data_IF_985385587168
#
_entry.id   IF_985385587168
#
_cell.length_a   1.000
_cell.length_b   1.000
_cell.length_c   1.000
_cell.angle_alpha   90.00
_cell.angle_beta   90.00
_cell.angle_gamma   90.00
#
_symmetry.space_group_name_H-M   'P 1'
#
loop_
_entity.id
_entity.type
_entity.pdbx_description
1 polymer ?
#
# COMPACT_ATOMS: atom_id res chain seq x y z
N UNK A 1 -40.28 -79.28 -59.52
CA UNK A 1 -40.94 -78.71 -58.11
C UNK A 1 -40.56 -77.24 -57.79
N UNK A 2 -41.27 -76.57 -58.13
CA UNK A 2 -41.31 -75.29 -57.89
C UNK A 2 -41.56 -74.89 -56.70
N UNK A 3 -40.42 -73.27 -56.39
CA UNK A 3 -41.08 -72.78 -55.41
C UNK A 3 -40.12 -71.86 -55.75
N UNK A 4 -41.02 -70.20 -56.15
CA UNK A 4 -40.87 -69.09 -55.96
C UNK A 4 -40.69 -68.29 -54.98
N UNK A 5 -39.67 -67.69 -54.22
CA UNK A 5 -39.47 -66.83 -53.30
C UNK A 5 -39.48 -64.95 -53.66
N UNK A 6 -40.07 -64.48 -53.61
CA UNK A 6 -40.34 -62.99 -53.96
C UNK A 6 -39.52 -62.43 -52.60
N UNK A 7 -38.80 -61.13 -53.23
CA UNK A 7 -37.80 -60.75 -52.44
C UNK A 7 -38.85 -59.01 -52.47
N UNK A 8 -38.92 -58.74 -50.74
CA UNK A 8 -39.46 -57.82 -50.60
C UNK A 8 -38.31 -56.48 -50.54
N UNK A 9 -38.24 -55.65 -51.18
CA UNK A 9 -37.29 -54.22 -50.72
C UNK A 9 -38.14 -53.44 -50.12
N UNK A 10 -37.66 -53.56 -49.07
CA UNK A 10 -38.05 -52.23 -48.28
C UNK A 10 -37.16 -51.01 -47.95
N UNK A 11 -38.00 -49.96 -48.64
CA UNK A 11 -37.21 -48.19 -48.36
C UNK A 11 -37.51 -48.32 -47.39
N UNK A 12 -35.98 -47.71 -46.68
CA UNK A 12 -35.97 -46.73 -45.26
C UNK A 12 -35.82 -45.60 -45.50
N UNK A 13 -36.41 -44.74 -44.77
CA UNK A 13 -36.11 -43.42 -44.75
C UNK A 13 -35.12 -43.06 -44.34
N UNK A 14 -34.19 -41.96 -45.10
CA UNK A 14 -33.21 -41.13 -44.29
C UNK A 14 -34.03 -39.86 -43.51
N UNK A 15 -33.59 -39.81 -42.60
CA UNK A 15 -34.00 -38.97 -41.66
C UNK A 15 -33.11 -37.90 -41.53
N UNK A 16 -32.79 -36.59 -42.25
CA UNK A 16 -32.32 -35.57 -42.22
C UNK A 16 -31.93 -35.01 -40.70
N UNK A 17 -30.71 -35.26 -39.56
CA UNK A 17 -30.31 -34.33 -38.75
C UNK A 17 -30.05 -33.27 -39.29
N UNK A 18 -31.35 -32.00 -38.49
CA UNK A 18 -30.76 -30.57 -38.39
C UNK A 18 -29.84 -30.65 -37.27
N UNK A 19 -28.54 -30.78 -37.27
CA UNK A 19 -27.86 -29.25 -36.68
C UNK A 19 -27.80 -28.17 -36.20
N UNK A 20 -28.62 -27.63 -35.14
CA UNK A 20 -28.53 -26.74 -35.00
C UNK A 20 -27.06 -26.45 -34.18
N UNK A 21 -26.46 -25.43 -34.97
CA UNK A 21 -25.44 -24.86 -34.33
C UNK A 21 -25.95 -23.69 -33.09
N UNK A 22 -25.71 -24.15 -31.78
CA UNK A 22 -25.50 -23.23 -30.99
C UNK A 22 -23.92 -22.19 -30.90
N UNK A 23 -24.45 -21.46 -31.42
CA UNK A 23 -23.63 -20.18 -31.24
C UNK A 23 -23.25 -20.09 -29.61
N UNK A 24 -21.50 -20.05 -29.76
CA UNK A 24 -21.04 -19.75 -28.19
C UNK A 24 -21.12 -17.99 -27.58
N UNK A 25 -21.38 -18.06 -26.98
CA UNK A 25 -21.91 -16.89 -25.74
C UNK A 25 -21.09 -15.82 -26.51
N UNK A 26 -21.19 -14.46 -26.77
CA UNK A 26 -20.37 -13.60 -27.11
C UNK A 26 -19.69 -13.03 -25.81
N UNK A 27 -18.84 -13.33 -25.35
CA UNK A 27 -18.19 -12.83 -23.64
C UNK A 27 -18.50 -11.09 -23.92
N UNK A 28 -19.10 -10.68 -23.48
CA UNK A 28 -19.15 -9.20 -23.12
C UNK A 28 -18.16 -9.50 -22.65
N UNK A 29 -17.39 -7.96 -23.00
CA UNK A 29 -16.02 -7.44 -22.12
C UNK A 29 -16.64 -7.33 -20.57
N UNK A 30 -16.23 -7.69 -19.52
CA UNK A 30 -16.31 -7.34 -18.23
C UNK A 30 -15.81 -5.76 -18.20
N UNK A 31 -16.95 -4.44 -18.10
CA UNK A 31 -15.70 -3.26 -18.08
C UNK A 31 -15.27 -3.47 -16.00
N UNK A 32 -14.29 -3.16 -16.52
CA UNK A 32 -13.18 -3.29 -14.89
C UNK A 32 -13.91 -1.87 -14.51
N UNK A 33 -14.21 -2.15 -12.77
CA UNK A 33 -15.26 -1.30 -11.83
C UNK A 33 -14.53 0.25 -11.87
N UNK A 34 -14.50 1.22 -12.27
CA UNK A 34 -14.43 2.48 -12.58
C UNK A 34 -13.53 2.51 -10.87
N UNK A 35 -11.97 2.53 -11.05
CA UNK A 35 -11.43 2.85 -9.69
C UNK A 35 -11.72 4.41 -9.30
N UNK A 36 -11.80 4.96 -7.82
CA UNK A 36 -11.46 6.00 -7.71
C UNK A 36 -10.08 6.74 -8.05
N UNK A 37 -8.77 5.54 -8.03
CA UNK A 37 -7.75 5.95 -8.29
C UNK A 37 -7.10 5.32 -7.80
N UNK A 38 -5.47 5.51 -7.87
CA UNK A 38 -4.66 4.87 -7.48
C UNK A 38 -4.07 5.44 -6.44
N UNK A 39 -3.06 4.24 -5.55
CA UNK A 39 -2.58 4.94 -3.88
C UNK A 39 -1.43 3.99 -4.06
N UNK A 40 -0.40 4.58 -3.84
CA UNK A 40 0.86 3.65 -3.70
C UNK A 40 1.46 3.63 -2.01
N UNK A 41 1.60 2.65 -1.80
CA UNK A 41 1.51 2.08 -0.52
C UNK A 41 3.04 1.91 -0.26
N UNK A 42 4.11 2.10 0.41
CA UNK A 42 5.33 2.09 0.86
C UNK A 42 5.82 1.39 2.11
N UNK A 43 6.84 -0.03 2.00
CA UNK A 43 7.01 -0.48 2.94
C UNK A 43 8.33 -1.02 2.88
N UNK A 44 9.39 -1.05 4.28
CA UNK A 44 10.41 -1.57 4.48
C UNK A 44 10.93 -2.82 3.37
N UNK A 45 12.08 -2.84 3.18
CA UNK A 45 12.76 -4.15 2.71
C UNK A 45 13.84 -4.14 3.84
N UNK A 46 13.94 -3.65 4.78
CA UNK A 46 15.40 -4.03 6.09
C UNK A 46 14.39 -5.16 6.70
N UNK A 47 15.19 -5.49 7.43
CA UNK A 47 14.70 -6.67 8.11
C UNK A 47 15.59 -7.08 9.38
N UNK A 48 16.17 -6.03 9.72
CA UNK A 48 17.05 -6.33 10.71
C UNK A 48 17.52 -4.72 11.71
N UNK A 49 16.88 -5.51 13.34
CA UNK A 49 16.92 -3.98 14.05
C UNK A 49 18.36 -3.87 14.72
N UNK A 50 18.93 -3.36 13.76
CA UNK A 50 20.17 -3.14 14.70
C UNK A 50 21.04 -3.85 14.41
N UNK A 51 21.95 -3.67 15.55
CA UNK A 51 22.96 -4.92 16.30
C UNK A 51 22.73 -5.65 17.26
N UNK A 52 21.06 -5.84 17.12
CA UNK A 52 20.27 -6.75 18.24
C UNK A 52 20.30 -8.15 18.18
N UNK A 53 20.25 -8.27 16.81
CA UNK A 53 20.17 -10.07 16.94
C UNK A 53 18.82 -9.91 16.51
N UNK A 54 17.76 -8.87 16.66
CA UNK A 54 16.22 -9.25 16.50
C UNK A 54 15.70 -8.73 15.32
N UNK A 55 14.96 -8.99 14.78
CA UNK A 55 14.29 -9.22 13.42
C UNK A 55 13.43 -7.81 13.41
N UNK A 56 13.12 -7.23 12.22
CA UNK A 56 11.84 -5.98 12.06
C UNK A 56 11.50 -5.71 10.86
N UNK A 57 10.98 -4.92 10.53
CA UNK A 57 10.14 -5.33 8.95
C UNK A 57 9.24 -3.99 9.10
N UNK A 58 8.03 -3.76 8.30
CA UNK A 58 6.90 -3.30 8.34
C UNK A 58 6.11 -3.41 9.48
N UNK A 59 5.04 -2.71 9.58
CA UNK A 59 4.18 -3.00 10.95
C UNK A 59 2.91 -3.05 10.26
N UNK A 60 2.70 -4.43 10.61
CA UNK A 60 1.40 -5.10 9.87
C UNK A 60 -0.07 -4.13 9.92
N UNK A 61 -0.12 -3.61 11.18
CA UNK A 61 -1.74 -2.94 11.06
C UNK A 61 -1.55 -1.50 10.71
N UNK A 62 -0.51 -1.17 10.22
CA UNK A 62 -0.24 0.27 9.68
C UNK A 62 -0.26 0.52 8.57
N UNK A 63 -0.38 -0.95 7.52
CA UNK A 63 -0.54 -1.39 6.23
C UNK A 63 -1.84 -1.57 6.74
N UNK A 64 -2.60 -2.63 6.84
CA UNK A 64 -3.96 -2.91 6.92
C UNK A 64 -5.49 -2.40 7.11
N UNK A 65 -4.72 -1.38 8.12
CA UNK A 65 -6.27 -0.32 8.15
C UNK A 65 -5.92 0.61 7.26
N UNK A 66 -5.27 1.35 7.20
CA UNK A 66 -5.27 2.58 6.19
C UNK A 66 -5.78 1.77 4.51
N UNK A 67 -5.45 0.41 4.21
CA UNK A 67 -5.83 -0.24 2.99
C UNK A 67 -7.08 -0.64 3.17
N UNK A 68 -7.70 -0.66 4.22
CA UNK A 68 -8.92 -1.32 4.12
C UNK A 68 -10.01 -0.13 4.29
N UNK A 69 -9.67 1.57 4.59
CA UNK A 69 -9.92 2.34 4.65
C UNK A 69 -10.34 2.58 2.82
N UNK A 70 -9.09 2.75 2.58
CA UNK A 70 -9.27 3.58 1.28
C UNK A 70 -9.26 2.64 0.08
N UNK A 71 -9.71 0.97 0.08
CA UNK A 71 -10.23 -0.28 -0.69
C UNK A 71 -11.79 0.09 -0.66
N UNK A 72 -11.95 -0.04 0.61
CA UNK A 72 -13.84 0.24 1.07
C UNK A 72 -14.31 1.41 -0.24
N UNK A 73 -13.25 2.17 0.40
CA UNK A 73 -13.97 3.94 -0.90
C UNK A 73 -13.49 3.72 -2.28
N UNK A 74 -12.65 2.79 -2.25
CA UNK A 74 -12.91 1.93 -3.94
C UNK A 74 -11.20 2.62 -4.26
N UNK A 75 -10.34 2.49 -3.61
CA UNK A 75 -8.79 3.08 -4.25
C UNK A 75 -8.42 1.46 -4.61
N UNK A 76 -7.66 1.58 -5.97
CA UNK A 76 -6.77 0.41 -5.93
C UNK A 76 -5.41 1.43 -5.49
N UNK A 77 -4.33 -0.10 -4.79
CA UNK A 77 -3.74 -0.08 -3.97
C UNK A 77 -2.49 -0.89 -4.70
N UNK A 78 -1.33 -0.34 -4.61
CA UNK A 78 -0.17 -0.63 -4.58
C UNK A 78 0.69 -0.49 -4.23
N UNK A 79 1.87 -1.70 -4.24
CA UNK A 79 3.15 -2.00 -2.56
C UNK A 79 3.93 -1.78 -3.73
N UNK A 80 5.00 -0.65 -3.16
CA UNK A 80 6.78 -0.30 -3.21
C UNK A 80 7.57 -0.94 -1.94
N UNK A 81 8.56 -1.22 -2.52
CA UNK A 81 9.35 -1.51 -1.46
C UNK A 81 11.05 -0.97 -2.11
N UNK A 82 11.95 -0.46 -1.31
CA UNK A 82 12.82 0.16 -1.89
C UNK A 82 14.12 -1.67 -2.89
N UNK A 83 13.73 -2.41 -2.41
CA UNK A 83 14.22 -3.64 -3.01
C UNK A 83 13.00 -4.33 -4.04
N UNK A 84 12.05 -3.75 -3.72
CA UNK A 84 11.38 -4.68 -4.53
C UNK A 84 10.78 -6.04 -4.11
N UNK A 85 10.13 -6.99 -4.31
CA UNK A 85 9.90 -8.30 -4.30
C UNK A 85 9.30 -8.18 -2.19
N UNK A 86 9.53 -9.82 -1.57
CA UNK A 86 8.79 -10.03 -0.25
C UNK A 86 9.62 -8.90 0.85
N UNK A 87 8.92 -8.57 1.48
CA UNK A 87 9.10 -7.85 2.73
C UNK A 87 9.03 -8.05 3.72
N UNK A 88 10.04 -7.65 4.76
CA UNK A 88 10.36 -8.54 6.27
C UNK A 88 8.50 -7.66 6.64
N UNK A 89 7.87 -8.36 7.89
CA UNK A 89 6.78 -8.26 8.74
C UNK A 89 6.76 -8.09 9.59
N UNK A 90 6.51 -7.51 10.78
CA UNK A 90 6.43 -7.39 12.30
C UNK A 90 5.12 -6.94 12.60
N UNK A 91 4.39 -7.24 13.96
CA UNK A 91 2.86 -6.75 14.65
C UNK A 91 2.11 -7.73 14.24
N UNK A 92 2.29 -9.01 13.75
CA UNK A 92 1.42 -9.90 13.33
C UNK A 92 0.47 -9.93 14.46
N UNK A 93 -1.05 -9.96 13.92
CA UNK A 93 -1.84 -10.47 15.19
C UNK A 93 -3.00 -10.97 14.32
N UNK A 94 -2.93 -12.40 14.06
CA UNK A 94 -4.13 -13.19 12.97
C UNK A 94 -5.20 -12.91 14.03
N UNK A 95 -5.80 -12.76 15.49
CA UNK A 95 -6.85 -12.51 15.85
C UNK A 95 -7.61 -10.94 15.31
N UNK A 96 -6.62 -10.18 14.87
CA UNK A 96 -7.42 -8.78 14.20
C UNK A 96 -7.86 -9.01 13.13
N UNK A 97 -9.09 -8.35 13.24
CA UNK A 97 -10.13 -9.00 11.74
C UNK A 97 -9.70 -8.25 10.59
N UNK A 98 -9.12 -6.92 10.95
CA UNK A 98 -8.78 -5.90 9.75
C UNK A 98 -7.15 -7.03 9.13
N UNK A 99 -6.38 -7.01 10.02
CA UNK A 99 -5.22 -8.23 9.36
C UNK A 99 -6.04 -9.54 8.77
N UNK A 100 -6.78 -10.15 9.32
CA UNK A 100 -7.38 -11.27 8.66
C UNK A 100 -8.09 -11.38 7.50
N UNK A 101 -9.11 -9.73 7.35
CA UNK A 101 -9.12 -9.38 6.11
C UNK A 101 -8.43 -9.29 4.76
N UNK A 102 -7.39 -8.46 5.68
CA UNK A 102 -5.95 -8.32 4.43
C UNK A 102 -5.34 -9.39 3.46
N UNK A 103 -5.31 -10.17 4.90
CA UNK A 103 -4.58 -11.80 4.57
C UNK A 103 -5.65 -12.79 3.53
N UNK A 104 -6.69 -12.54 3.83
CA UNK A 104 -7.44 -13.40 2.97
C UNK A 104 -7.67 -12.18 1.37
N UNK A 105 -7.49 -11.54 1.41
CA UNK A 105 -7.60 -10.24 -0.07
C UNK A 105 -6.47 -10.90 -1.33
N UNK A 106 -6.71 -11.76 -1.99
CA UNK A 106 -5.90 -12.44 -2.87
C UNK A 106 -4.92 -11.53 -3.98
N UNK A 107 -5.60 -10.41 -4.38
CA UNK A 107 -5.02 -9.43 -4.65
C UNK A 107 -4.17 -8.45 -4.06
N UNK A 108 -4.29 -7.99 -2.74
CA UNK A 108 -3.39 -7.51 -1.62
C UNK A 108 -2.12 -8.35 -1.44
N UNK A 109 -2.42 -9.67 -1.20
CA UNK A 109 -1.55 -10.63 -0.96
C UNK A 109 -0.53 -10.70 -2.08
N UNK A 110 -1.16 -10.19 -3.33
CA UNK A 110 -0.14 -11.36 -4.85
C UNK A 110 0.65 -9.84 -4.69
N UNK A 111 0.33 -7.66 -4.52
CA UNK A 111 0.88 -7.40 -4.44
C UNK A 111 1.95 -6.57 -3.27
N UNK A 112 1.94 -7.46 -1.90
CA UNK A 112 2.06 -7.22 -0.90
C UNK A 112 3.84 -7.95 -0.74
N UNK A 113 3.12 -9.36 -1.54
CA UNK A 113 4.51 -10.33 -1.45
C UNK A 113 5.12 -10.10 -2.73
N UNK A 114 4.89 -9.29 -3.85
CA UNK A 114 5.89 -8.92 -5.44
C UNK A 114 5.70 -7.43 -4.98
N UNK A 115 6.33 -6.68 -4.13
CA UNK A 115 6.22 -5.43 -4.06
C UNK A 115 7.02 -4.60 -5.09
N UNK A 116 6.80 -4.10 -6.06
CA UNK A 116 6.97 -3.23 -6.93
C UNK A 116 8.56 -2.08 -6.15
N UNK A 117 9.62 -1.81 -7.08
CA UNK A 117 10.93 -1.58 -6.90
C UNK A 117 10.53 0.09 -7.51
N UNK A 118 11.05 1.09 -6.89
CA UNK A 118 11.22 2.75 -7.32
C UNK A 118 11.32 2.42 -8.80
N UNK A 119 11.88 2.19 -9.50
CA UNK A 119 12.45 2.65 -10.68
C UNK A 119 11.30 1.94 -11.75
N UNK A 120 10.38 1.23 -11.19
CA UNK A 120 9.15 0.42 -11.45
C UNK A 120 8.09 1.93 -11.75
N UNK A 121 7.98 2.58 -10.67
CA UNK A 121 6.88 3.57 -10.37
C UNK A 121 6.47 4.87 -11.25
N UNK A 122 5.82 4.87 -11.78
CA UNK A 122 4.82 5.94 -12.20
C UNK A 122 4.23 6.95 -11.60
N UNK A 123 4.81 8.02 -11.05
CA UNK A 123 4.05 9.04 -9.82
C UNK A 123 3.10 9.88 -10.50
N UNK A 124 2.76 9.83 -11.79
CA UNK A 124 1.60 10.77 -12.10
C UNK A 124 0.53 9.36 -12.74
N UNK A 125 0.52 8.15 -12.11
CA UNK A 125 -0.78 7.26 -11.71
C UNK A 125 -1.31 7.42 -10.36
N UNK A 126 -0.45 8.07 -9.33
CA UNK A 126 -0.93 7.86 -8.10
C UNK A 126 -1.58 9.01 -7.74
N UNK A 127 -2.44 9.25 -7.17
CA UNK A 127 -3.00 10.58 -6.09
C UNK A 127 -2.66 10.53 -5.08
N UNK A 128 -2.15 9.29 -3.82
CA UNK A 128 -1.43 9.44 -2.88
C UNK A 128 -0.26 8.76 -2.87
N UNK A 129 0.53 8.75 -2.19
CA UNK A 129 1.68 7.90 -2.05
C UNK A 129 1.51 8.07 0.01
N UNK A 130 1.63 6.91 0.19
CA UNK A 130 1.48 6.46 1.99
C UNK A 130 2.80 5.79 2.70
N UNK A 131 3.47 6.28 3.25
CA UNK A 131 4.59 5.75 3.78
C UNK A 131 4.46 4.46 5.38
N UNK A 132 3.86 3.20 5.12
CA UNK A 132 4.09 2.86 6.79
C UNK A 132 5.32 2.61 7.29
N UNK A 133 4.94 2.69 8.75
CA UNK A 133 5.97 2.94 9.51
C UNK A 133 6.35 1.13 9.97
N UNK A 134 6.94 0.73 10.89
CA UNK A 134 8.16 -0.38 11.32
C UNK A 134 9.42 0.22 11.64
N UNK A 135 10.41 -0.38 12.44
CA UNK A 135 11.42 0.06 12.51
C UNK A 135 12.30 0.58 11.22
N UNK A 136 12.21 -0.86 10.93
CA UNK A 136 12.71 -1.36 9.04
C UNK A 136 13.47 -0.05 8.62
N UNK A 137 12.15 0.71 8.46
CA UNK A 137 12.04 1.93 7.94
C UNK A 137 13.19 2.84 7.92
N UNK A 138 13.57 2.85 8.73
CA UNK A 138 14.83 3.95 9.74
C UNK A 138 16.07 3.80 9.28
N UNK A 139 16.35 3.19 8.29
CA UNK A 139 17.71 2.28 7.55
C UNK A 139 17.46 2.51 6.05
N UNK A 140 16.24 2.62 5.26
CA UNK A 140 16.10 1.94 4.17
C UNK A 140 15.37 3.03 3.44
N UNK A 141 14.50 4.46 4.01
CA UNK A 141 14.12 5.07 3.69
C UNK A 141 14.67 6.42 3.32
N UNK A 142 15.61 7.04 4.71
CA UNK A 142 15.78 8.14 4.67
C UNK A 142 17.01 8.77 3.49
N UNK A 143 17.96 7.66 2.69
CA UNK A 143 18.57 7.88 2.04
C UNK A 143 18.05 7.56 0.44
N UNK A 144 17.23 6.63 0.39
CA UNK A 144 16.43 6.42 -0.91
C UNK A 144 16.20 7.54 -1.75
N UNK A 145 17.48 8.27 -2.60
CA UNK A 145 16.96 9.09 -3.29
C UNK A 145 15.46 9.27 -4.47
N UNK A 146 15.21 7.48 -4.64
CA UNK A 146 14.16 7.58 -6.02
C UNK A 146 12.82 7.63 -4.76
N UNK A 147 12.91 7.13 -3.74
CA UNK A 147 11.47 7.38 -3.06
C UNK A 147 11.35 8.76 -2.72
N UNK A 148 12.59 9.12 -2.35
CA UNK A 148 12.41 10.99 -2.35
C UNK A 148 11.69 11.24 -3.51
N UNK A 149 12.34 11.16 -4.93
CA UNK A 149 11.80 11.74 -6.17
C UNK A 149 10.52 11.42 -6.11
N UNK A 150 10.06 10.02 -6.44
CA UNK A 150 8.86 9.26 -6.25
C UNK A 150 7.74 10.43 -5.74
N UNK A 151 8.30 10.50 -4.27
CA UNK A 151 7.29 11.42 -3.12
C UNK A 151 7.08 13.03 -3.62
N UNK A 152 8.47 13.28 -3.93
CA UNK A 152 8.39 14.87 -4.15
C UNK A 152 7.13 14.79 -5.26
N UNK A 153 7.53 13.95 -6.17
CA UNK A 153 6.50 14.24 -7.88
C UNK A 153 5.23 14.13 -7.66
N UNK A 154 4.74 13.05 -7.04
CA UNK A 154 3.32 13.29 -6.47
C UNK A 154 3.18 14.20 -6.08
N UNK A 155 3.46 14.80 -5.09
CA UNK A 155 2.99 15.69 -4.14
C UNK A 155 2.87 17.28 -4.97
N UNK A 156 3.92 17.40 -6.41
CA UNK A 156 4.06 18.17 -6.58
C UNK A 156 2.62 18.09 -8.29
N UNK A 157 2.67 16.94 -8.46
CA UNK A 157 1.60 16.83 -9.03
C UNK A 157 -0.01 16.81 -8.62
N UNK A 158 -0.02 17.46 -7.33
CA UNK A 158 -1.20 17.76 -6.72
C UNK A 158 -1.59 16.49 -5.56
N UNK A 159 -0.96 15.47 -5.58
CA UNK A 159 -1.58 14.12 -4.77
C UNK A 159 -1.26 14.49 -3.57
N UNK A 160 -1.46 13.75 -2.50
CA UNK A 160 -1.56 13.48 -1.10
C UNK A 160 -0.30 12.53 -0.56
N UNK A 161 0.48 13.35 0.40
CA UNK A 161 1.50 12.32 0.97
C UNK A 161 1.11 12.34 2.52
N UNK A 162 1.21 10.84 2.91
CA UNK A 162 1.44 10.78 3.63
C UNK A 162 1.65 9.66 4.69
N UNK A 163 2.31 9.62 5.90
CA UNK A 163 3.23 8.46 6.56
C UNK A 163 2.51 8.07 8.13
N UNK A 164 2.52 7.37 8.77
CA UNK A 164 2.49 6.80 10.61
C UNK A 164 3.44 6.19 10.74
N UNK A 165 3.86 6.43 11.91
CA UNK A 165 5.36 5.81 13.37
C UNK A 165 6.51 6.19 12.25
N UNK A 166 7.10 5.41 12.30
CA UNK A 166 8.21 5.28 11.35
C UNK A 166 8.18 6.32 10.45
N UNK A 167 7.18 5.66 9.73
CA UNK A 167 6.66 6.08 8.22
C UNK A 167 7.77 7.66 7.43
N UNK A 168 7.54 8.45 8.64
CA UNK A 168 7.91 9.76 8.17
C UNK A 168 9.47 9.75 7.83
N UNK A 169 10.12 9.04 8.57
CA UNK A 169 11.74 8.73 7.79
C UNK A 169 11.85 9.02 6.35
N UNK A 170 10.93 8.53 5.75
CA UNK A 170 10.50 8.63 3.57
C UNK A 170 10.48 10.67 3.57
N UNK A 171 10.10 11.28 4.88
CA UNK A 171 10.09 12.27 4.33
C UNK A 171 11.09 13.21 4.62
N UNK A 172 12.36 13.05 5.21
CA UNK A 172 13.72 13.32 5.61
C UNK A 172 14.21 14.06 4.67
N UNK A 173 14.29 13.61 3.79
CA UNK A 173 15.33 13.86 2.70
C UNK A 173 14.67 14.47 1.32
N UNK A 174 13.19 14.45 1.22
CA UNK A 174 12.14 14.54 0.24
C UNK A 174 12.46 16.16 -0.25
N UNK A 175 12.72 16.52 -1.19
CA UNK A 175 13.17 17.96 -1.50
C UNK A 175 12.05 18.04 -3.34
N UNK A 176 11.42 19.27 -2.72
CA UNK A 176 10.57 19.38 -3.86
C UNK A 176 11.56 20.31 -5.12
N UNK A 177 11.05 21.03 -6.13
CA UNK A 177 11.28 21.78 -7.43
C UNK A 177 12.14 22.98 -6.80
N UNK A 178 11.51 23.66 -5.90
CA UNK A 178 12.28 24.94 -5.02
C UNK A 178 13.03 25.06 -4.29
N UNK A 179 13.90 23.43 -4.23
CA UNK A 179 15.26 23.06 -3.24
C UNK A 179 14.91 23.67 -1.99
N UNK A 180 13.16 23.73 -1.33
CA UNK A 180 12.85 23.25 0.03
C UNK A 180 12.51 22.05 0.17
N UNK A 181 12.97 21.59 1.57
CA UNK A 181 12.10 20.17 1.82
C UNK A 181 10.44 20.32 2.04
N UNK A 182 9.91 19.51 2.08
CA UNK A 182 9.11 18.89 1.65
C UNK A 182 8.13 19.54 3.51
N UNK A 183 8.74 19.37 4.07
CA UNK A 183 8.52 19.33 5.76
C UNK A 183 8.77 20.56 6.06
N UNK A 184 9.78 21.39 5.46
CA UNK A 184 9.99 23.15 5.56
C UNK A 184 8.60 23.67 6.21
N UNK A 185 8.38 23.76 7.17
CA UNK A 185 7.65 24.79 8.07
C UNK A 185 5.85 24.08 8.15
N UNK A 186 6.56 22.95 7.63
CA UNK A 186 4.61 22.26 7.61
C UNK A 186 4.72 21.66 9.29
N UNK A 187 3.25 21.39 9.86
CA UNK A 187 3.09 20.71 11.07
C UNK A 187 3.11 19.42 10.67
N UNK A 188 3.45 18.47 11.27
CA UNK A 188 3.70 17.31 11.16
C UNK A 188 4.11 16.31 12.50
N UNK A 189 3.85 14.92 12.80
CA UNK A 189 3.92 14.17 13.48
C UNK A 189 4.74 12.88 13.19
N UNK A 190 5.61 12.13 13.93
CA UNK A 190 6.36 10.81 14.33
C UNK A 190 6.03 9.92 15.09
N UNK A 191 7.06 9.21 14.96
CA UNK A 191 6.59 7.80 16.35
C UNK A 191 8.10 9.09 16.83
N UNK A 192 7.54 9.50 18.75
CA UNK A 192 8.54 10.48 19.16
C UNK A 192 9.71 10.21 19.55
N UNK A 193 10.25 10.72 19.85
CA UNK A 193 11.66 10.33 21.06
C UNK A 193 11.24 9.83 22.39
N UNK A 194 10.31 10.31 22.91
CA UNK A 194 10.02 9.44 23.80
C UNK A 194 8.69 8.52 23.79
N UNK A 195 8.13 8.17 23.14
CA UNK A 195 7.88 6.59 22.28
C UNK A 195 9.04 5.66 22.36
N UNK A 196 9.94 6.44 21.95
CA UNK A 196 11.28 5.18 21.22
C UNK A 196 12.11 5.28 22.70
N UNK A 197 12.39 6.11 23.30
CA UNK A 197 12.70 6.04 24.72
C UNK A 197 11.56 5.02 25.52
N UNK A 198 10.90 5.00 24.90
CA UNK A 198 9.66 4.66 26.10
C UNK A 198 9.45 3.19 25.99
N UNK A 199 9.89 2.70 25.12
CA UNK A 199 10.13 0.91 24.33
C UNK A 199 11.76 0.43 23.97
N UNK A 200 12.93 1.50 24.94
CA UNK A 200 13.96 0.70 25.00
C UNK A 200 14.78 1.02 23.76
N UNK A 201 14.04 1.63 22.45
CA UNK A 201 14.74 1.53 21.36
C UNK A 201 15.34 2.39 21.00
N UNK A 202 15.85 3.84 21.49
CA UNK A 202 16.62 4.89 21.81
C UNK A 202 17.90 4.80 20.94
N UNK A 203 18.68 4.03 21.49
CA UNK A 203 20.23 3.67 21.39
C UNK A 203 20.32 2.52 20.17
N UNK A 204 19.11 2.30 19.60
CA UNK A 204 19.29 0.83 18.68
C UNK A 204 19.15 1.52 17.02
N UNK A 205 17.96 2.78 16.88
CA UNK A 205 17.53 3.46 15.60
C UNK A 205 18.90 4.08 15.48
N UNK A 206 19.15 4.45 14.55
CA UNK A 206 20.30 4.92 13.60
C UNK A 206 20.05 6.14 13.90
N UNK A 207 18.96 7.04 14.05
CA UNK A 207 19.01 8.59 14.86
C UNK A 207 17.77 8.79 14.90
N UNK A 208 17.79 10.00 15.84
CA UNK A 208 16.53 10.37 16.61
C UNK A 208 15.32 11.04 15.34
N UNK A 209 13.98 10.10 14.71
CA UNK A 209 13.37 10.61 14.06
C UNK A 209 12.67 11.95 14.04
N UNK A 210 12.20 11.93 15.30
CA UNK A 210 11.35 13.47 15.49
C UNK A 210 12.40 14.97 15.03
N UNK A 211 13.46 14.38 16.12
CA UNK A 211 14.45 15.20 16.18
C UNK A 211 15.04 15.65 14.26
N UNK A 212 15.54 14.69 13.50
CA UNK A 212 15.49 14.46 12.16
C UNK A 212 14.61 15.56 11.61
N UNK A 213 13.57 15.26 11.74
CA UNK A 213 12.16 15.94 10.67
C UNK A 213 12.36 17.48 11.50
N UNK A 214 12.34 17.73 12.48
CA UNK A 214 12.83 19.56 13.05
C UNK A 214 14.19 20.24 12.63
N UNK A 215 14.90 19.29 12.63
CA UNK A 215 16.23 19.75 11.38
C UNK A 215 15.50 20.52 10.21
N UNK A 216 14.83 19.90 9.53
CA UNK A 216 14.38 19.81 8.15
C UNK A 216 13.35 20.94 8.01
N UNK A 217 13.25 21.77 9.24
CA UNK A 217 12.10 22.76 9.62
C UNK A 217 10.88 22.46 9.82
N UNK A 218 10.53 21.37 9.86
CA UNK A 218 9.36 20.75 10.56
C UNK A 218 8.62 21.63 11.80
N UNK A 219 7.59 21.68 12.13
CA UNK A 219 6.84 22.21 13.14
C UNK A 219 5.96 20.96 13.60
N UNK A 220 7.14 20.48 14.76
CA UNK A 220 7.07 18.89 15.50
C UNK A 220 5.46 19.43 16.11
N UNK A 221 4.30 18.40 16.19
CA UNK A 221 3.20 17.75 16.82
C UNK A 221 3.04 16.78 17.84
N UNK A 222 3.05 16.72 18.84
CA UNK A 222 2.81 15.69 19.82
C UNK A 222 1.73 15.41 20.64
N UNK A 223 1.20 14.49 20.88
CA UNK A 223 0.19 13.91 21.70
C UNK A 223 1.02 13.04 22.67
N UNK A 224 0.76 12.78 23.79
CA UNK A 224 0.70 11.39 24.96
C UNK A 224 1.22 10.77 24.32
N UNK A 225 2.15 9.34 24.30
CA UNK A 225 3.13 8.55 24.39
C UNK A 225 1.61 7.40 23.39
N UNK A 226 1.82 6.69 22.45
CA UNK A 226 0.96 5.79 22.06
C UNK A 226 -0.58 6.51 21.94
N UNK A 227 -0.84 7.12 22.29
CA UNK A 227 -2.38 7.66 21.58
C UNK A 227 -2.10 8.10 20.17
N UNK A 228 -3.54 7.72 19.59
CA UNK A 228 -4.21 8.43 18.37
C UNK A 228 -4.07 9.25 18.42
N UNK A 229 -2.77 10.26 16.90
CA UNK A 229 -2.47 11.63 16.81
C UNK A 229 -2.18 11.43 15.02
N UNK A 230 -3.03 12.23 14.45
CA UNK A 230 -3.06 12.45 13.27
C UNK A 230 -2.81 14.05 12.98
N UNK A 231 -2.18 14.69 12.32
CA UNK A 231 -1.83 15.92 11.18
C UNK A 231 -1.87 15.98 10.35
N UNK A 232 -2.83 16.83 9.98
CA UNK A 232 -3.40 17.34 8.47
C UNK A 232 -2.75 18.53 8.05
N UNK A 233 -1.58 18.94 7.33
CA UNK A 233 -0.84 19.89 6.78
C UNK A 233 -0.62 20.36 5.24
N UNK A 234 -2.16 20.90 4.83
CA UNK A 234 -2.40 20.89 3.46
C UNK A 234 -2.25 19.51 2.59
N UNK A 235 -1.63 19.03 1.81
CA UNK A 235 -1.81 17.80 1.47
C UNK A 235 -0.59 16.72 2.01
N UNK A 236 0.06 17.21 3.00
CA UNK A 236 1.12 16.33 3.82
C UNK A 236 0.03 15.50 5.05
N UNK A 237 -0.15 14.47 5.24
CA UNK A 237 -0.65 13.82 6.82
C UNK A 237 0.24 12.93 7.19
N UNK A 238 0.22 13.10 8.44
CA UNK A 238 1.06 12.24 9.28
C UNK A 238 0.48 11.59 10.51
N UNK A 239 0.48 10.28 10.88
CA UNK A 239 0.27 10.09 12.40
C UNK A 239 1.28 9.24 13.07
N UNK A 240 1.26 9.35 14.36
CA UNK A 240 2.32 9.61 15.56
C UNK A 240 2.80 8.11 15.81
N UNK A 241 1.79 7.49 15.91
CA UNK A 241 2.04 5.58 16.06
C UNK A 241 1.23 4.75 15.56
N UNK A 242 1.18 3.38 15.91
CA UNK A 242 0.34 2.71 15.22
C UNK A 242 -1.29 3.05 15.71
N UNK A 243 -1.70 3.06 16.62
CA UNK A 243 -2.98 3.85 16.69
C UNK A 243 -3.48 4.64 16.04
N UNK A 244 -2.60 5.84 14.97
CA UNK A 244 -3.28 6.37 13.77
C UNK A 244 -3.54 5.86 13.03
N UNK A 245 -3.64 4.53 12.86
CA UNK A 245 -3.08 4.14 11.24
C UNK A 245 -4.57 4.20 10.56
N UNK A 246 -5.80 3.64 11.75
CA UNK A 246 -7.03 3.85 10.74
C UNK A 246 -6.98 5.62 10.30
N UNK A 247 -7.32 6.38 11.50
CA UNK A 247 -7.71 7.49 11.37
C UNK A 247 -6.78 8.57 10.26
N UNK A 248 -5.62 7.85 9.94
CA UNK A 248 -4.64 8.49 8.53
C UNK A 248 -5.29 8.15 7.18
N UNK A 249 -5.55 6.61 7.54
CA UNK A 249 -6.28 6.15 6.09
C UNK A 249 -7.38 7.00 5.96
N UNK A 250 -8.32 7.37 6.68
CA UNK A 250 -9.29 7.92 6.96
C UNK A 250 -9.28 9.71 6.43
N UNK A 251 -8.22 10.51 6.55
CA UNK A 251 -7.85 11.81 6.38
C UNK A 251 -7.22 11.72 4.93
N UNK A 252 -6.81 10.26 4.58
CA UNK A 252 -5.85 10.48 2.95
C UNK A 252 -7.68 10.09 2.01
N UNK A 253 -8.63 9.63 2.53
CA UNK A 253 -9.77 9.53 2.22
C UNK A 253 -10.47 10.64 1.51
N UNK A 254 -10.53 11.53 2.98
CA UNK A 254 -10.89 12.78 3.08
C UNK A 254 -10.52 13.48 2.30
N UNK A 255 -9.05 14.08 2.04
CA UNK A 255 -8.09 14.88 1.32
C UNK A 255 -8.57 14.38 -0.20
N UNK A 256 -8.91 13.47 -0.93
CA UNK A 256 -8.71 12.87 -1.88
C UNK A 256 -10.19 12.94 -2.82
N UNK A 257 -10.82 13.32 -1.64
CA UNK A 257 -12.38 13.48 -2.00
C UNK A 257 -12.47 15.32 -2.29
N UNK A 258 -11.84 16.00 -1.70
CA UNK A 258 -11.70 17.67 -2.33
C UNK A 258 -11.49 17.89 -3.22
#
# INVERSE_FOLDING_TARGET
MSRNALSFLTFMPIAAAAESAFAAPVAVPEEKPKTAGKILFVVTSHGELGNTGRKTGYWLSEVTRPWKVLKDAGYEIDFMSPKGGECPVEGQNPSDPVNKAFAQDLSAQKKINFTIKPSEVKPEEYKAIFSAGGHGVMWDFPDNKELAAITSKIYENGGVVAAVCHGPAALINVKLSNGKFLVDGKKINSFTNSEEKGIGLDKVVPFALETALVKRGAKFQSSDNFQSHVVVNDRVITGQNPMSATAVGDAIRIALQN
#
